data_IF_653173875055
#
_entry.id   IF_653173875055
#
_cell.length_a   1.000
_cell.length_b   1.000
_cell.length_c   1.000
_cell.angle_alpha   90.00
_cell.angle_beta   90.00
_cell.angle_gamma   90.00
#
_symmetry.space_group_name_H-M   'P 1'
#
loop_
_entity.id
_entity.type
_entity.pdbx_description
1 polymer ?
#
# COMPACT_ATOMS: atom_id res chain seq x y z
N UNK A 1 -13.27 8.10 -24.05
CA UNK A 1 -13.06 6.58 -23.80
C UNK A 1 -11.68 5.81 -23.57
N UNK A 2 -10.65 6.69 -24.63
CA UNK A 2 -9.08 6.15 -24.15
C UNK A 2 -8.64 6.33 -22.64
N UNK A 3 -9.17 7.79 -22.34
CA UNK A 3 -8.44 8.24 -20.47
C UNK A 3 -9.56 7.49 -19.54
N UNK A 4 -11.14 6.96 -19.60
CA UNK A 4 -11.25 6.34 -18.60
C UNK A 4 -10.21 4.94 -18.99
N UNK A 5 -10.66 4.14 -20.35
CA UNK A 5 -9.91 2.60 -20.16
C UNK A 5 -8.73 2.67 -19.81
N UNK A 6 -7.38 3.82 -20.16
CA UNK A 6 -6.40 3.59 -18.89
C UNK A 6 -6.09 3.89 -17.83
N UNK A 7 -7.39 4.57 -16.85
CA UNK A 7 -7.49 5.14 -15.55
C UNK A 7 -7.76 3.91 -14.98
N UNK A 8 -8.87 2.92 -15.40
CA UNK A 8 -9.43 1.45 -15.35
C UNK A 8 -8.35 0.97 -15.41
N UNK A 9 -7.49 0.75 -16.19
CA UNK A 9 -6.20 -0.24 -16.19
C UNK A 9 -4.96 0.30 -15.01
N UNK A 10 -4.91 1.54 -15.13
CA UNK A 10 -4.23 1.85 -13.68
C UNK A 10 -4.47 1.24 -12.50
N UNK A 11 -5.86 1.65 -12.32
CA UNK A 11 -6.58 0.82 -11.13
C UNK A 11 -6.51 -0.60 -10.70
N UNK A 12 -6.57 -1.53 -12.19
CA UNK A 12 -6.25 -2.81 -12.10
C UNK A 12 -4.63 -3.10 -11.32
N UNK A 13 -3.81 -2.26 -12.41
CA UNK A 13 -2.44 -2.28 -12.15
C UNK A 13 -2.08 -1.83 -10.65
N UNK A 14 -2.89 -1.11 -10.05
CA UNK A 14 -2.55 -0.33 -8.52
C UNK A 14 -3.32 -2.00 -7.32
N UNK A 15 -4.39 -2.36 -8.11
CA UNK A 15 -5.20 -3.74 -7.08
C UNK A 15 -4.11 -4.57 -7.36
N UNK A 16 -3.32 -4.73 -8.04
CA UNK A 16 -2.29 -5.92 -8.07
C UNK A 16 -1.21 -5.46 -7.53
N UNK A 17 -0.52 -4.83 -7.65
CA UNK A 17 0.45 -4.23 -7.08
C UNK A 17 0.23 -4.49 -5.15
N UNK A 18 -0.95 -3.77 -4.73
CA UNK A 18 -1.00 -4.33 -3.19
C UNK A 18 -1.35 -5.64 -3.10
N UNK A 19 -1.80 -6.05 -3.82
CA UNK A 19 -2.31 -7.53 -3.47
C UNK A 19 -0.84 -8.38 -3.66
N UNK A 20 -0.15 -8.60 -4.36
CA UNK A 20 1.11 -8.79 -4.29
C UNK A 20 2.60 -8.04 -3.30
N UNK A 21 1.92 -6.83 -2.79
CA UNK A 21 2.85 -5.89 -1.17
C UNK A 21 2.19 -7.10 -0.16
N UNK A 22 0.66 -7.13 0.06
CA UNK A 22 0.22 -7.88 0.67
C UNK A 22 1.28 -8.99 0.57
N UNK A 23 0.96 -9.83 0.13
CA UNK A 23 1.37 -10.99 -0.17
C UNK A 23 2.95 -11.58 0.47
N UNK A 24 3.54 -10.35 -0.03
CA UNK A 24 4.81 -10.74 0.61
C UNK A 24 5.15 -9.95 2.07
N UNK A 25 4.38 -8.93 2.48
CA UNK A 25 4.83 -8.48 3.46
C UNK A 25 3.67 -9.98 4.57
N UNK A 26 3.05 -10.85 4.38
CA UNK A 26 2.68 -11.61 5.12
C UNK A 26 3.23 -12.74 5.01
N UNK A 27 4.15 -12.86 4.21
CA UNK A 27 5.44 -14.46 4.56
C UNK A 27 6.48 -13.51 4.92
N UNK A 28 7.26 -12.53 4.54
CA UNK A 28 8.01 -11.65 5.34
C UNK A 28 7.71 -11.89 7.04
N UNK A 29 6.26 -11.03 7.34
CA UNK A 29 6.18 -11.83 8.90
C UNK A 29 6.69 -12.37 9.54
N UNK A 30 6.06 -13.95 8.62
CA UNK A 30 6.46 -15.46 9.44
C UNK A 30 7.58 -15.61 9.42
N UNK A 31 8.13 -14.73 8.40
CA UNK A 31 9.58 -15.62 8.53
C UNK A 31 10.49 -14.74 9.11
N UNK A 32 9.93 -13.58 9.83
CA UNK A 32 10.89 -12.30 10.74
C UNK A 32 11.33 -13.29 12.10
N UNK A 33 12.18 -13.04 12.09
CA UNK A 33 12.92 -13.31 13.86
C UNK A 33 12.95 -12.09 14.68
N UNK A 34 13.07 -11.10 14.21
CA UNK A 34 12.99 -9.97 15.04
C UNK A 34 11.55 -9.48 15.08
N UNK A 35 10.92 -9.21 16.32
CA UNK A 35 9.40 -9.02 16.79
C UNK A 35 9.11 -7.71 16.50
N UNK A 36 9.67 -6.58 15.96
CA UNK A 36 9.78 -5.61 15.62
C UNK A 36 9.65 -5.31 14.29
N UNK A 37 10.05 -6.36 13.57
CA UNK A 37 10.27 -6.07 12.12
C UNK A 37 9.07 -7.45 11.51
N UNK A 38 8.71 -8.54 12.32
CA UNK A 38 7.36 -9.18 12.66
C UNK A 38 6.01 -7.41 12.26
N UNK A 39 6.04 -7.58 13.13
CA UNK A 39 4.99 -6.01 13.47
C UNK A 39 4.91 -5.24 12.76
N UNK A 40 6.36 -4.48 12.23
CA UNK A 40 6.03 -3.74 10.71
C UNK A 40 5.54 -4.20 9.56
N UNK A 41 6.17 -5.68 9.00
CA UNK A 41 5.38 -6.62 8.20
C UNK A 41 3.64 -6.45 8.20
N UNK A 42 3.18 -7.00 9.53
CA UNK A 42 2.26 -7.18 9.94
C UNK A 42 1.08 -5.59 9.54
N UNK A 43 1.80 -4.43 10.13
CA UNK A 43 1.18 -3.38 10.01
C UNK A 43 1.40 -2.58 8.04
N UNK A 44 1.49 -3.47 7.64
CA UNK A 44 1.74 -3.50 5.95
C UNK A 44 1.38 -3.85 5.51
N UNK A 45 1.19 -5.50 5.63
CA UNK A 45 0.28 -6.21 5.06
C UNK A 45 -1.73 -5.88 5.40
N UNK A 46 -1.17 -5.07 6.58
CA UNK A 46 -3.25 -4.53 7.09
C UNK A 46 -3.14 -3.18 6.05
N UNK A 47 -2.02 -2.08 6.07
CA UNK A 47 -2.56 -1.22 5.72
C UNK A 47 -3.20 -1.31 3.56
N UNK A 48 -2.51 -2.52 3.01
CA UNK A 48 -2.37 -3.04 1.76
C UNK A 48 -4.03 -3.60 2.00
N UNK A 49 -4.54 -4.00 2.90
CA UNK A 49 -5.88 -4.24 3.01
C UNK A 49 -6.71 -2.97 2.42
N UNK A 50 -6.57 -1.66 3.35
CA UNK A 50 -7.58 -0.89 2.68
C UNK A 50 -7.00 -0.47 1.37
N UNK A 51 -5.77 0.00 1.01
CA UNK A 51 -5.55 0.13 -0.15
C UNK A 51 -6.21 -0.56 -1.30
N UNK A 52 -6.09 -2.17 -1.47
CA UNK A 52 -6.79 -2.90 -2.13
C UNK A 52 -8.54 -2.68 -1.97
N UNK A 53 -9.24 -2.23 -1.30
CA UNK A 53 -10.46 -2.33 -1.10
C UNK A 53 -11.03 -0.82 -1.42
N UNK A 54 -9.99 0.09 -1.28
CA UNK A 54 -10.38 1.51 -1.89
C UNK A 54 -10.17 1.92 -3.58
N UNK A 55 -8.91 1.18 -3.78
CA UNK A 55 -8.67 1.07 -5.10
C UNK A 55 -10.30 0.26 -6.10
N UNK A 56 -10.07 -1.16 -5.62
CA UNK A 56 -11.76 -1.66 -5.79
C UNK A 56 -13.03 -0.46 -6.29
N UNK A 57 -13.06 0.09 -4.60
CA UNK A 57 -14.24 0.77 -4.88
C UNK A 57 -14.11 1.82 -5.76
N UNK A 58 -12.89 2.64 -6.21
CA UNK A 58 -12.99 4.04 -6.93
C UNK A 58 -13.09 2.66 -8.17
N UNK A 59 -12.58 1.47 -8.46
CA UNK A 59 -12.95 1.10 -9.84
C UNK A 59 -13.93 0.78 -10.64
N UNK A 60 -14.84 0.22 -9.04
CA UNK A 60 -16.33 -0.44 -9.45
C UNK A 60 -16.89 0.89 -9.76
N UNK A 61 -17.04 2.20 -9.33
CA UNK A 61 -17.44 3.35 -9.45
C UNK A 61 -17.11 4.10 -10.53
N UNK A 62 -16.40 4.08 -11.26
CA UNK A 62 -15.46 4.68 -12.22
C UNK A 62 -15.91 3.62 -13.77
N UNK A 63 -15.90 2.58 -13.59
CA UNK A 63 -16.55 1.45 -14.71
C UNK A 63 -18.09 1.88 -14.90
N UNK A 64 -18.81 2.14 -13.85
CA UNK A 64 -20.36 2.28 -14.20
C UNK A 64 -20.23 4.10 -14.89
N UNK A 65 -19.37 5.00 -13.89
CA UNK A 65 -20.05 6.00 -13.96
C UNK A 65 -18.55 6.85 -14.27
N UNK A 66 -18.31 7.51 -15.38
CA UNK A 66 -16.63 8.38 -15.13
C UNK A 66 -16.62 9.11 -13.71
N UNK A 67 -17.58 9.77 -13.58
CA UNK A 67 -17.73 10.86 -12.85
C UNK A 67 -16.92 10.93 -11.56
N UNK A 68 -15.76 11.83 -11.15
CA UNK A 68 -15.51 11.61 -9.84
C UNK A 68 -16.02 12.16 -8.83
N UNK A 69 -16.27 12.16 -7.60
CA UNK A 69 -17.25 12.75 -6.53
C UNK A 69 -16.47 12.74 -5.07
N UNK A 70 -16.46 13.33 -4.34
CA UNK A 70 -16.21 13.85 -3.39
C UNK A 70 -15.82 12.44 -2.23
N UNK A 71 -17.46 11.65 -2.42
CA UNK A 71 -17.04 10.26 -1.57
C UNK A 71 -16.27 9.20 -2.05
N UNK A 72 -16.23 8.80 -3.76
CA UNK A 72 -15.44 8.14 -3.90
C UNK A 72 -13.67 8.77 -3.84
N UNK A 73 -13.50 10.02 -4.12
CA UNK A 73 -12.37 10.51 -3.25
C UNK A 73 -11.55 10.64 -2.13
N UNK A 74 -13.04 9.95 -1.18
CA UNK A 74 -12.18 10.07 0.03
C UNK A 74 -11.56 9.49 0.84
N UNK A 75 -10.18 9.86 1.59
CA UNK A 75 -9.35 9.04 1.77
C UNK A 75 -9.30 9.17 3.76
N UNK A 76 -9.88 7.91 3.77
CA UNK A 76 -10.33 7.41 5.39
C UNK A 76 -9.23 6.11 5.92
N UNK A 77 -7.92 6.10 6.05
CA UNK A 77 -7.53 4.56 6.39
C UNK A 77 -7.80 4.36 8.31
N UNK A 78 -7.76 3.50 7.97
CA UNK A 78 -7.48 3.17 9.70
C UNK A 78 -6.61 4.19 10.34
N UNK A 79 -7.56 4.22 11.74
CA UNK A 79 -6.65 4.65 12.49
C UNK A 79 -5.40 4.16 13.35
N UNK A 80 -4.35 4.62 12.56
CA UNK A 80 -2.93 4.25 13.22
C UNK A 80 -2.20 5.06 14.34
N UNK A 81 -1.42 4.38 15.32
CA UNK A 81 -0.48 5.05 15.85
C UNK A 81 0.22 5.67 15.29
N UNK A 82 0.02 7.29 15.64
CA UNK A 82 1.49 7.61 14.69
C UNK A 82 2.98 6.83 15.12
N UNK A 83 3.90 6.84 14.56
CA UNK A 83 4.99 6.04 14.80
C UNK A 83 5.01 4.69 14.90
N UNK A 84 4.15 3.82 14.64
CA UNK A 84 3.95 2.82 14.76
C UNK A 84 5.32 1.79 14.25
N UNK A 85 6.13 2.13 12.99
CA UNK A 85 7.33 1.55 12.57
C UNK A 85 8.18 2.16 13.62
N UNK A 86 8.41 2.82 14.27
CA UNK A 86 9.29 3.79 15.25
C UNK A 86 9.06 2.66 16.38
N UNK A 87 8.03 2.57 16.76
CA UNK A 87 7.49 1.88 18.58
C UNK A 87 7.76 0.37 18.09
N UNK A 88 7.31 -0.21 17.02
CA UNK A 88 7.60 -1.49 17.23
C UNK A 88 9.44 -2.19 16.66
N UNK A 89 10.51 -1.16 16.29
CA UNK A 89 11.93 -1.07 16.23
C UNK A 89 12.08 -0.93 17.56
N UNK A 90 11.88 -0.58 18.82
CA UNK A 90 11.45 -0.25 20.28
C UNK A 90 11.61 -1.35 20.80
N UNK A 91 10.79 -2.47 20.11
CA UNK A 91 10.50 -4.13 20.74
C UNK A 91 12.05 -4.90 20.68
N UNK A 92 12.65 -4.28 19.95
CA UNK A 92 14.11 -5.55 19.40
C UNK A 92 15.07 -5.36 20.03
N UNK A 93 15.74 -6.32 20.99
CA UNK A 93 17.00 -6.29 21.50
C UNK A 93 18.06 -6.44 20.75
N UNK A 94 18.95 -6.03 21.05
CA UNK A 94 20.43 -5.97 20.23
C UNK A 94 20.86 -7.58 19.79
N UNK A 95 20.77 -7.47 18.34
CA UNK A 95 21.00 -8.99 17.61
C UNK A 95 20.17 -9.42 17.24
N UNK A 96 18.69 -9.42 17.47
CA UNK A 96 17.67 -10.13 17.51
C UNK A 96 17.15 -10.80 15.90
N UNK A 97 17.96 -9.60 15.03
CA UNK A 97 17.70 -9.78 13.63
C UNK A 97 18.53 -10.17 12.91
N UNK A 98 18.23 -10.99 11.75
CA UNK A 98 18.91 -11.98 10.78
C UNK A 98 19.11 -10.98 9.40
N UNK A 99 20.14 -11.74 8.00
CA UNK A 99 19.69 -11.15 6.72
C UNK A 99 18.29 -10.87 6.25
N UNK A 100 17.22 -12.15 6.45
CA UNK A 100 16.38 -12.08 6.16
C UNK A 100 15.50 -10.97 6.86
N UNK A 101 15.89 -10.13 7.72
CA UNK A 101 14.94 -9.10 8.53
C UNK A 101 15.75 -8.20 7.87
N UNK A 102 16.61 -7.73 7.25
CA UNK A 102 17.20 -6.65 6.84
C UNK A 102 16.71 -6.56 5.35
N UNK A 103 17.17 -8.00 4.86
CA UNK A 103 16.51 -7.72 3.54
C UNK A 103 14.84 -7.59 3.15
N UNK A 104 13.87 -7.85 4.19
CA UNK A 104 12.24 -7.41 4.30
C UNK A 104 12.15 -6.40 3.84
N UNK A 105 13.03 -5.36 5.16
CA UNK A 105 13.04 -4.47 5.36
C UNK A 105 13.23 -3.36 4.36
N UNK A 106 14.26 -3.38 3.65
CA UNK A 106 14.80 -3.27 2.31
C UNK A 106 14.20 -3.15 1.32
N UNK A 107 13.42 -4.23 1.09
CA UNK A 107 12.74 -4.72 -0.29
C UNK A 107 11.33 -3.86 0.35
N UNK A 108 10.53 -4.20 1.35
CA UNK A 108 9.12 -3.13 2.07
C UNK A 108 9.65 -1.64 1.59
N UNK A 109 10.89 -0.48 1.71
CA UNK A 109 10.91 0.20 1.48
C UNK A 109 10.79 0.75 0.46
N UNK A 110 11.74 -0.16 -0.72
CA UNK A 110 11.81 -0.17 -2.27
C UNK A 110 10.60 -0.28 -2.57
N UNK A 111 9.49 -1.28 -2.36
CA UNK A 111 8.04 -1.69 -2.89
C UNK A 111 7.17 -0.14 -2.39
N UNK A 112 7.51 0.34 -1.54
CA UNK A 112 6.48 2.03 -1.15
C UNK A 112 7.21 2.60 -1.73
N UNK A 113 7.49 2.99 -1.75
CA UNK A 113 8.70 3.63 -3.17
C UNK A 113 8.49 3.38 -4.64
N UNK A 114 8.39 2.61 -5.02
CA UNK A 114 7.66 2.77 -6.17
C UNK A 114 6.21 2.67 -6.48
N UNK A 115 5.26 2.44 -5.24
CA UNK A 115 3.67 2.61 -5.07
C UNK A 115 3.46 4.28 -5.30
N UNK A 116 4.67 5.39 -4.18
CA UNK A 116 4.75 6.23 -4.23
C UNK A 116 4.81 7.01 -5.91
N UNK A 117 5.66 6.46 -6.46
CA UNK A 117 6.37 6.71 -7.75
C UNK A 117 5.18 6.60 -8.52
N UNK A 118 4.32 5.62 -8.63
CA UNK A 118 3.44 5.20 -9.44
C UNK A 118 2.14 6.46 -9.37
N UNK A 119 1.67 6.04 -8.16
CA UNK A 119 0.37 6.84 -7.33
C UNK A 119 0.41 8.80 -8.48
N UNK A 120 2.00 8.65 -7.38
CA UNK A 120 2.47 10.40 -8.23
C UNK A 120 2.11 10.75 -9.52
N UNK A 121 2.54 9.94 -10.32
CA UNK A 121 2.56 10.14 -11.74
C UNK A 121 1.22 9.95 -11.95
N UNK A 122 0.51 8.86 -11.79
CA UNK A 122 -1.14 9.10 -12.24
C UNK A 122 -1.58 9.96 -11.84
N UNK A 123 -1.41 10.87 -10.25
CA UNK A 123 -2.15 12.06 -9.74
C UNK A 123 -1.55 13.29 -10.71
N UNK A 124 -0.43 12.92 -11.24
CA UNK A 124 -0.12 14.25 -12.72
C UNK A 124 -0.49 13.86 -13.67
N UNK A 125 -0.87 12.85 -14.26
CA UNK A 125 -1.50 12.78 -15.09
C UNK A 125 -3.16 13.01 -15.46
N UNK A 126 -3.51 12.77 -14.28
CA UNK A 126 -5.04 12.63 -14.11
C UNK A 126 -5.67 14.85 -14.35
N UNK A 127 -6.62 14.85 -14.69
CA UNK A 127 -7.10 15.83 -15.42
C UNK A 127 -8.26 16.60 -14.20
N UNK A 128 -8.78 15.80 -13.47
CA UNK A 128 -10.05 15.98 -12.32
C UNK A 128 -9.48 16.54 -11.14
N UNK A 129 -9.42 17.37 -10.47
CA UNK A 129 -8.70 17.64 -9.08
C UNK A 129 -9.21 16.25 -8.01
N UNK A 130 -10.14 15.74 -8.29
CA UNK A 130 -10.83 14.77 -7.55
C UNK A 130 -9.95 13.32 -7.25
N UNK A 131 -9.63 13.25 -8.81
CA UNK A 131 -8.87 12.07 -8.87
C UNK A 131 -7.13 11.78 -8.82
#
# INVERSE_FOLDING_TARGET
MKVQEYMLKALKDAVQMEVEGRQFYLEAAKKAKSPGVREIMEYLAESEKYHIAKFNEVYRSLEKDPSWTETIAAFKPPQHEPYVCVMAMTKDEQGSGGDDDLQALKTGIKMEECSIDYYTKLAKEATNPLA
#
